data_IF_485083670971
#
_entry.id   IF_485083670971
#
_cell.length_a   1.000
_cell.length_b   1.000
_cell.length_c   1.000
_cell.angle_alpha   90.00
_cell.angle_beta   90.00
_cell.angle_gamma   90.00
#
_symmetry.space_group_name_H-M   'P 1'
#
loop_
_entity.id
_entity.type
_entity.pdbx_description
1 polymer ?
2 non-polymer ?
3 non-polymer ?
4 water ?
#
# COMPACT_ATOMS: atom_id res chain seq x y z
N UNK A 1 13.43 4.55 15.63
CA UNK A 1 12.03 4.64 16.15
C UNK A 1 11.04 4.80 15.00
N UNK A 2 10.81 3.72 14.25
CA UNK A 2 9.85 3.75 13.16
C UNK A 2 8.49 3.93 13.83
N UNK A 3 7.48 4.18 12.99
CA UNK A 3 6.13 4.37 13.48
C UNK A 3 5.23 3.14 13.42
N UNK A 4 4.28 3.05 14.35
CA UNK A 4 3.35 1.93 14.34
C UNK A 4 2.30 2.08 13.24
N UNK A 5 1.82 0.97 12.76
CA UNK A 5 0.69 0.96 11.84
C UNK A 5 -0.59 1.15 12.65
N UNK A 6 -1.65 1.64 12.02
CA UNK A 6 -2.93 1.74 12.71
C UNK A 6 -4.12 1.24 11.88
N UNK A 7 -3.95 1.08 10.57
CA UNK A 7 -5.10 0.67 9.80
C UNK A 7 -5.57 1.76 8.85
N UNK A 8 -6.52 1.39 7.98
CA UNK A 8 -6.93 2.34 6.93
C UNK A 8 -7.98 3.34 7.31
N UNK A 9 -8.68 3.08 8.39
CA UNK A 9 -9.87 3.89 8.71
C UNK A 9 -9.68 5.37 8.70
N UNK A 10 -8.70 5.87 9.42
CA UNK A 10 -8.62 7.35 9.42
C UNK A 10 -8.13 7.85 8.08
N UNK A 11 -7.21 7.14 7.43
CA UNK A 11 -6.84 7.63 6.12
C UNK A 11 -8.04 7.72 5.20
N UNK A 12 -8.90 6.70 5.21
CA UNK A 12 -10.00 6.66 4.28
C UNK A 12 -11.06 7.71 4.58
N UNK A 13 -11.15 8.08 5.84
CA UNK A 13 -12.16 9.07 6.21
C UNK A 13 -11.79 10.46 5.69
N UNK A 14 -10.51 10.79 5.64
CA UNK A 14 -10.06 12.08 5.11
C UNK A 14 -9.81 12.05 3.64
N UNK A 15 -9.65 10.84 3.06
CA UNK A 15 -9.31 10.72 1.67
C UNK A 15 -10.28 9.79 1.02
N UNK A 16 -11.53 10.21 1.00
CA UNK A 16 -12.56 9.38 0.45
C UNK A 16 -12.44 9.04 -1.00
N UNK A 17 -11.97 9.96 -1.83
CA UNK A 17 -11.89 9.67 -3.27
C UNK A 17 -10.88 8.54 -3.52
N UNK A 18 -9.72 8.65 -2.87
CA UNK A 18 -8.67 7.61 -3.07
C UNK A 18 -9.17 6.31 -2.45
N UNK A 19 -9.84 6.38 -1.29
CA UNK A 19 -10.34 5.13 -0.69
C UNK A 19 -11.37 4.39 -1.54
N UNK A 20 -12.29 5.16 -2.13
CA UNK A 20 -13.30 4.59 -2.98
C UNK A 20 -12.68 3.88 -4.20
N UNK A 21 -11.61 4.45 -4.75
CA UNK A 21 -10.97 3.85 -5.92
C UNK A 21 -10.11 2.65 -5.47
N UNK A 22 -9.41 2.84 -4.35
CA UNK A 22 -8.56 1.75 -3.85
C UNK A 22 -9.41 0.47 -3.58
N UNK A 23 -10.63 0.64 -3.14
CA UNK A 23 -11.45 -0.51 -2.76
C UNK A 23 -11.71 -1.45 -3.89
N UNK A 24 -11.61 -0.96 -5.13
CA UNK A 24 -11.89 -1.81 -6.28
C UNK A 24 -10.62 -2.48 -6.82
N UNK A 25 -9.49 -2.21 -6.19
CA UNK A 25 -8.18 -2.76 -6.66
C UNK A 25 -7.86 -4.14 -6.12
N UNK A 26 -6.95 -4.86 -6.82
CA UNK A 26 -6.58 -6.24 -6.41
C UNK A 26 -5.99 -6.15 -4.99
N UNK A 27 -5.26 -5.07 -4.73
CA UNK A 27 -4.66 -4.92 -3.37
C UNK A 27 -5.77 -4.97 -2.30
N UNK A 28 -6.87 -4.28 -2.54
CA UNK A 28 -7.91 -4.30 -1.49
C UNK A 28 -8.53 -5.65 -1.29
N UNK A 29 -8.48 -6.48 -2.35
CA UNK A 29 -9.09 -7.81 -2.31
C UNK A 29 -8.02 -8.87 -2.03
N UNK A 30 -6.83 -8.46 -1.58
CA UNK A 30 -5.77 -9.47 -1.41
C UNK A 30 -6.07 -10.61 -0.50
N UNK A 31 -6.83 -10.38 0.57
CA UNK A 31 -7.10 -11.52 1.44
C UNK A 31 -8.10 -12.46 0.79
N UNK A 32 -8.90 -11.98 -0.16
CA UNK A 32 -9.86 -12.88 -0.78
C UNK A 32 -9.15 -14.00 -1.56
N UNK A 33 -7.96 -13.68 -2.07
CA UNK A 33 -7.16 -14.62 -2.83
C UNK A 33 -6.67 -15.76 -1.98
N UNK A 34 -6.59 -15.54 -0.67
CA UNK A 34 -6.10 -16.59 0.24
C UNK A 34 -7.22 -17.55 0.64
N UNK A 35 -8.46 -17.25 0.22
CA UNK A 35 -9.60 -18.10 0.60
C UNK A 35 -9.71 -19.29 -0.29
N UNK A 36 -10.29 -20.38 0.28
CA UNK A 36 -10.44 -21.60 -0.51
C UNK A 36 -11.26 -21.41 -1.77
N UNK A 37 -10.83 -22.02 -2.85
CA UNK A 37 -11.56 -21.98 -4.09
C UNK A 37 -11.62 -20.64 -4.83
N UNK A 38 -10.81 -19.68 -4.40
CA UNK A 38 -10.70 -18.41 -5.10
C UNK A 38 -9.36 -18.45 -5.93
N UNK A 39 -9.41 -18.00 -7.18
CA UNK A 39 -8.24 -17.99 -8.05
C UNK A 39 -7.67 -19.38 -8.15
N UNK A 40 -8.55 -20.33 -8.38
CA UNK A 40 -8.12 -21.71 -8.47
C UNK A 40 -7.10 -21.97 -9.57
N UNK A 41 -7.28 -21.38 -10.73
CA UNK A 41 -6.36 -21.63 -11.85
C UNK A 41 -4.98 -21.08 -11.54
N UNK A 42 -4.94 -19.86 -11.01
CA UNK A 42 -3.62 -19.29 -10.69
C UNK A 42 -2.89 -20.12 -9.61
N UNK A 43 -3.64 -20.59 -8.62
CA UNK A 43 -3.01 -21.40 -7.58
C UNK A 43 -2.46 -22.72 -8.16
N UNK A 44 -3.23 -23.35 -9.05
CA UNK A 44 -2.77 -24.62 -9.65
C UNK A 44 -1.47 -24.39 -10.43
N UNK A 45 -1.43 -23.29 -11.19
CA UNK A 45 -0.21 -22.99 -11.96
C UNK A 45 1.02 -22.82 -11.04
N UNK A 46 0.80 -22.29 -9.83
CA UNK A 46 1.88 -22.09 -8.88
C UNK A 46 2.11 -23.28 -7.92
N UNK A 47 1.39 -24.35 -8.22
CA UNK A 47 1.42 -25.63 -7.46
C UNK A 47 0.94 -25.53 -6.03
N UNK A 48 0.01 -24.60 -5.79
CA UNK A 48 -0.62 -24.41 -4.48
C UNK A 48 -1.93 -25.23 -4.52
N UNK A 49 -2.57 -25.36 -3.37
CA UNK A 49 -3.82 -26.14 -3.23
C UNK A 49 -5.00 -25.20 -3.44
N UNK A 50 -5.78 -25.38 -4.53
CA UNK A 50 -6.92 -24.49 -4.80
C UNK A 50 -8.03 -24.51 -3.78
N UNK A 51 -8.09 -25.58 -2.99
CA UNK A 51 -9.13 -25.70 -2.01
C UNK A 51 -8.73 -25.40 -0.59
N UNK A 52 -7.44 -25.10 -0.39
CA UNK A 52 -6.95 -24.85 0.96
C UNK A 52 -7.29 -23.43 1.47
N UNK A 53 -7.52 -23.33 2.78
CA UNK A 53 -7.75 -22.03 3.37
C UNK A 53 -6.38 -21.49 3.80
N UNK A 54 -5.86 -20.48 3.07
CA UNK A 54 -4.54 -19.87 3.39
C UNK A 54 -4.72 -18.56 4.18
N UNK A 55 -5.93 -18.27 4.65
CA UNK A 55 -6.13 -16.96 5.31
C UNK A 55 -5.48 -16.81 6.67
N UNK A 56 -5.04 -17.91 7.29
CA UNK A 56 -4.36 -17.84 8.58
C UNK A 56 -2.96 -18.48 8.45
N UNK A 57 -2.43 -18.54 7.22
CA UNK A 57 -1.14 -19.17 6.99
C UNK A 57 -0.05 -18.10 7.01
N UNK A 58 0.87 -18.21 7.97
CA UNK A 58 1.96 -17.25 8.06
C UNK A 58 2.90 -17.27 6.86
N UNK A 59 2.83 -18.30 6.00
CA UNK A 59 3.65 -18.31 4.76
C UNK A 59 2.94 -17.49 3.67
N UNK A 60 1.73 -16.90 3.97
CA UNK A 60 1.00 -16.17 2.91
C UNK A 60 0.48 -14.81 3.31
N UNK A 61 0.02 -14.70 4.53
CA UNK A 61 -0.66 -13.44 4.86
C UNK A 61 0.18 -12.19 4.84
N UNK A 62 1.48 -12.29 5.05
CA UNK A 62 2.29 -11.11 5.19
C UNK A 62 2.30 -10.19 3.99
N UNK A 63 2.00 -10.75 2.82
CA UNK A 63 1.99 -9.86 1.66
C UNK A 63 0.58 -9.53 1.21
N UNK A 64 -0.41 -9.94 1.98
CA UNK A 64 -1.81 -9.73 1.65
C UNK A 64 -2.58 -8.88 2.69
N UNK A 65 -1.80 -8.29 3.60
CA UNK A 65 -2.33 -7.43 4.71
C UNK A 65 -1.36 -6.29 4.96
N UNK A 66 -1.78 -5.37 5.83
CA UNK A 66 -0.88 -4.29 6.23
C UNK A 66 -0.01 -4.58 7.49
N UNK A 67 1.31 -4.33 7.39
CA UNK A 67 2.17 -4.35 8.55
C UNK A 67 2.36 -5.70 9.24
N UNK A 68 2.36 -6.77 8.49
CA UNK A 68 2.53 -8.07 9.18
C UNK A 68 3.93 -8.12 9.81
N UNK A 69 3.98 -8.57 11.08
CA UNK A 69 5.26 -8.65 11.79
C UNK A 69 5.82 -7.29 12.23
N UNK A 70 5.05 -6.22 12.07
CA UNK A 70 5.48 -4.89 12.40
C UNK A 70 4.61 -4.32 13.50
N UNK A 71 5.16 -3.36 14.24
CA UNK A 71 4.36 -2.82 15.35
C UNK A 71 3.06 -2.16 14.84
N UNK A 72 1.98 -2.57 15.49
CA UNK A 72 0.62 -2.11 15.20
C UNK A 72 -0.01 -2.79 14.02
N UNK A 73 0.77 -3.65 13.35
CA UNK A 73 0.24 -4.30 12.15
C UNK A 73 -0.62 -5.53 12.35
N UNK A 74 -1.09 -6.09 11.23
CA UNK A 74 -1.91 -7.25 11.23
C UNK A 74 -1.31 -8.46 11.95
N UNK A 75 -2.14 -9.12 12.75
CA UNK A 75 -1.75 -10.39 13.35
C UNK A 75 -2.82 -11.42 13.09
N UNK A 76 -2.39 -12.65 12.90
CA UNK A 76 -3.29 -13.72 12.69
C UNK A 76 -4.14 -13.96 13.96
N UNK A 77 -3.55 -13.74 15.12
CA UNK A 77 -4.32 -13.95 16.32
C UNK A 77 -5.44 -12.95 16.51
N UNK A 78 -5.24 -11.72 16.04
CA UNK A 78 -6.32 -10.73 16.20
C UNK A 78 -6.28 -9.88 14.95
N UNK A 79 -6.82 -10.41 13.85
CA UNK A 79 -6.82 -9.75 12.56
C UNK A 79 -7.83 -8.64 12.35
N UNK A 80 -7.32 -7.45 12.26
CA UNK A 80 -8.24 -6.35 12.07
C UNK A 80 -8.74 -6.14 10.65
N UNK A 81 -10.06 -6.02 10.46
CA UNK A 81 -10.56 -5.76 9.11
C UNK A 81 -9.85 -4.56 8.48
N UNK A 82 -9.59 -3.50 9.25
CA UNK A 82 -8.91 -2.34 8.67
C UNK A 82 -7.41 -2.47 8.35
N UNK A 83 -6.87 -3.66 8.60
CA UNK A 83 -5.47 -3.96 8.19
C UNK A 83 -5.53 -5.16 7.23
N UNK A 84 -6.71 -5.61 6.81
CA UNK A 84 -6.88 -6.74 5.92
C UNK A 84 -6.84 -6.29 4.50
N UNK A 85 -6.08 -6.97 3.63
CA UNK A 85 -5.90 -6.45 2.27
C UNK A 85 -4.68 -5.50 2.31
N UNK A 86 -4.09 -5.18 1.15
CA UNK A 86 -2.91 -4.32 1.08
C UNK A 86 -3.51 -2.94 0.97
N UNK A 87 -3.42 -2.25 2.09
CA UNK A 87 -4.04 -0.94 2.25
C UNK A 87 -3.11 0.24 2.22
N UNK A 88 -3.67 1.36 2.74
CA UNK A 88 -2.96 2.63 2.59
C UNK A 88 -1.55 2.66 3.10
N UNK A 89 -1.36 2.15 4.34
CA UNK A 89 -0.07 2.23 4.97
C UNK A 89 0.94 1.25 4.34
N UNK A 90 0.44 0.21 3.67
CA UNK A 90 1.42 -0.68 3.01
C UNK A 90 2.22 0.06 1.96
N UNK A 91 1.67 1.15 1.38
CA UNK A 91 2.46 1.95 0.42
C UNK A 91 2.96 3.26 1.02
N UNK A 92 2.08 3.94 1.74
CA UNK A 92 2.44 5.23 2.27
C UNK A 92 3.17 5.23 3.60
N UNK A 93 3.32 4.05 4.17
CA UNK A 93 4.05 3.94 5.46
C UNK A 93 3.09 3.90 6.61
N UNK A 94 3.53 3.31 7.75
CA UNK A 94 2.69 3.22 8.96
C UNK A 94 2.37 4.66 9.36
N UNK A 95 1.12 4.86 9.67
CA UNK A 95 0.59 6.21 9.88
C UNK A 95 0.24 6.69 11.26
N UNK A 96 0.54 5.93 12.29
CA UNK A 96 0.14 6.44 13.58
C UNK A 96 0.69 7.83 13.93
N UNK A 97 1.92 8.13 13.55
CA UNK A 97 2.58 9.39 13.89
C UNK A 97 2.33 10.47 12.86
N UNK A 98 2.23 10.12 11.58
CA UNK A 98 2.04 11.20 10.62
C UNK A 98 0.63 11.62 10.38
N UNK A 99 -0.35 10.76 10.67
CA UNK A 99 -1.73 11.07 10.37
C UNK A 99 -2.22 12.31 11.11
N UNK A 100 -1.73 12.51 12.32
CA UNK A 100 -2.13 13.69 13.10
C UNK A 100 -1.58 14.96 12.48
N UNK A 101 -0.40 14.90 11.83
CA UNK A 101 0.21 16.03 11.12
C UNK A 101 -0.66 16.34 9.85
N UNK A 102 -1.26 15.32 9.21
CA UNK A 102 -2.14 15.63 8.04
C UNK A 102 -3.31 16.48 8.54
N UNK A 103 -3.86 16.15 9.72
CA UNK A 103 -4.99 16.90 10.28
C UNK A 103 -4.54 18.31 10.68
N UNK A 104 -3.46 18.41 11.43
CA UNK A 104 -3.03 19.74 11.86
C UNK A 104 -2.57 20.65 10.71
N UNK A 105 -1.82 20.06 9.77
CA UNK A 105 -1.31 20.86 8.65
C UNK A 105 -2.46 21.24 7.75
N UNK A 106 -3.46 20.39 7.60
CA UNK A 106 -4.64 20.69 6.79
C UNK A 106 -5.39 21.87 7.43
N UNK A 107 -5.55 21.82 8.74
CA UNK A 107 -6.22 22.93 9.47
C UNK A 107 -5.39 24.21 9.36
N UNK A 108 -4.06 24.13 9.48
CA UNK A 108 -3.21 25.35 9.35
C UNK A 108 -3.36 25.95 7.95
N UNK A 109 -3.38 25.09 6.94
CA UNK A 109 -3.56 25.60 5.58
C UNK A 109 -4.98 26.23 5.39
N UNK A 110 -6.03 25.57 5.84
CA UNK A 110 -7.38 26.10 5.67
C UNK A 110 -7.52 27.42 6.40
N UNK A 111 -6.87 27.57 7.55
CA UNK A 111 -7.04 28.82 8.32
C UNK A 111 -6.14 29.93 7.94
N UNK A 112 -4.95 29.61 7.44
CA UNK A 112 -3.99 30.64 7.12
C UNK A 112 -3.12 30.46 5.93
N UNK A 113 -3.37 29.40 5.14
CA UNK A 113 -2.59 29.18 3.94
C UNK A 113 -1.16 28.71 4.16
N UNK A 114 -0.86 28.29 5.40
CA UNK A 114 0.48 27.87 5.76
C UNK A 114 0.71 26.48 5.15
N UNK A 115 1.87 26.28 4.55
CA UNK A 115 2.23 24.99 3.98
C UNK A 115 3.15 24.29 4.97
N UNK A 116 3.32 22.96 4.82
CA UNK A 116 4.17 22.23 5.78
C UNK A 116 5.16 21.42 4.95
N UNK A 117 6.43 21.37 5.37
CA UNK A 117 7.40 20.58 4.60
C UNK A 117 7.12 19.07 4.66
N UNK A 118 7.26 18.41 3.51
CA UNK A 118 7.11 16.94 3.50
C UNK A 118 8.19 16.33 4.41
N UNK A 119 9.30 17.04 4.62
CA UNK A 119 10.34 16.49 5.51
C UNK A 119 9.76 16.18 6.88
N UNK A 120 8.84 17.02 7.36
CA UNK A 120 8.23 16.78 8.65
C UNK A 120 7.46 15.47 8.65
N UNK A 121 6.80 15.15 7.53
CA UNK A 121 6.05 13.89 7.42
C UNK A 121 7.00 12.71 7.27
N UNK A 122 8.08 12.87 6.52
CA UNK A 122 9.03 11.76 6.33
C UNK A 122 9.64 11.40 7.70
N UNK A 123 9.86 12.43 8.54
CA UNK A 123 10.45 12.18 9.85
C UNK A 123 9.52 11.33 10.71
N UNK A 124 8.21 11.41 10.46
CA UNK A 124 7.21 10.70 11.20
C UNK A 124 6.82 9.38 10.54
N UNK A 125 7.61 8.96 9.56
CA UNK A 125 7.42 7.67 8.92
C UNK A 125 6.74 7.62 7.55
N UNK A 126 6.32 8.77 7.02
CA UNK A 126 5.60 8.66 5.73
C UNK A 126 6.62 8.36 4.63
N UNK A 127 6.16 7.54 3.66
CA UNK A 127 7.00 7.13 2.54
C UNK A 127 6.64 7.93 1.30
N UNK A 128 7.65 8.57 0.70
CA UNK A 128 7.45 9.29 -0.55
C UNK A 128 8.24 8.69 -1.68
N UNK A 129 8.74 7.45 -1.51
CA UNK A 129 9.58 6.84 -2.52
C UNK A 129 8.96 5.52 -2.98
N UNK A 130 8.42 4.76 -2.02
CA UNK A 130 7.67 3.52 -2.29
C UNK A 130 8.36 2.24 -2.81
N UNK A 131 9.41 2.40 -3.58
CA UNK A 131 10.03 1.24 -4.23
C UNK A 131 10.38 0.10 -3.32
N UNK A 132 11.04 0.38 -2.20
CA UNK A 132 11.40 -0.70 -1.28
C UNK A 132 10.15 -1.42 -0.79
N UNK A 133 9.10 -0.66 -0.41
CA UNK A 133 7.89 -1.31 0.05
C UNK A 133 7.25 -2.21 -1.00
N UNK A 134 7.16 -1.73 -2.25
CA UNK A 134 6.53 -2.56 -3.26
C UNK A 134 7.35 -3.82 -3.48
N UNK A 135 8.67 -3.62 -3.42
CA UNK A 135 9.62 -4.71 -3.69
C UNK A 135 9.57 -5.78 -2.64
N UNK A 136 9.38 -5.40 -1.38
CA UNK A 136 9.32 -6.39 -0.30
C UNK A 136 8.19 -7.43 -0.47
N UNK A 137 7.16 -7.07 -1.26
CA UNK A 137 6.10 -8.02 -1.56
C UNK A 137 6.31 -8.61 -2.99
N UNK A 138 6.56 -7.74 -3.96
CA UNK A 138 6.59 -8.17 -5.35
C UNK A 138 7.88 -8.82 -5.85
N UNK A 139 8.97 -8.53 -5.18
CA UNK A 139 10.28 -9.06 -5.65
C UNK A 139 10.89 -9.91 -4.57
N UNK A 140 10.05 -10.47 -3.69
CA UNK A 140 10.56 -11.27 -2.58
C UNK A 140 10.50 -12.72 -2.96
N UNK A 141 11.52 -13.14 -3.73
CA UNK A 141 11.62 -14.55 -4.14
C UNK A 141 13.07 -14.92 -4.24
N UNK A 142 13.32 -16.22 -4.31
CA UNK A 142 14.70 -16.70 -4.35
C UNK A 142 15.43 -16.22 -5.58
N UNK A 143 16.61 -15.66 -5.38
CA UNK A 143 17.42 -15.19 -6.48
C UNK A 143 16.90 -13.95 -7.14
N UNK A 144 15.95 -13.28 -6.47
CA UNK A 144 15.45 -12.05 -7.05
C UNK A 144 16.50 -10.94 -7.16
N UNK A 145 16.29 -10.01 -8.10
CA UNK A 145 17.20 -8.87 -8.29
C UNK A 145 17.21 -7.97 -7.03
N UNK A 146 16.14 -8.05 -6.24
CA UNK A 146 16.02 -7.27 -5.02
C UNK A 146 16.78 -7.97 -3.90
N UNK A 147 17.77 -7.30 -3.34
CA UNK A 147 18.58 -7.97 -2.35
C UNK A 147 18.05 -8.12 -0.94
N UNK A 148 16.82 -7.63 -0.71
CA UNK A 148 16.26 -7.82 0.61
C UNK A 148 15.46 -9.12 0.71
N UNK A 149 15.49 -9.93 -0.35
CA UNK A 149 14.63 -11.14 -0.33
C UNK A 149 14.91 -12.16 0.73
N UNK A 150 13.86 -12.63 1.39
CA UNK A 150 13.97 -13.65 2.42
C UNK A 150 12.60 -14.27 2.60
N UNK A 151 12.60 -15.55 2.97
CA UNK A 151 11.37 -16.29 3.14
C UNK A 151 10.48 -15.72 4.21
N UNK A 152 9.15 -15.95 4.09
CA UNK A 152 8.45 -16.67 3.02
C UNK A 152 8.41 -15.88 1.72
N UNK A 153 8.60 -16.58 0.60
CA UNK A 153 8.61 -15.98 -0.72
C UNK A 153 7.27 -15.97 -1.40
N UNK A 154 7.10 -15.04 -2.35
CA UNK A 154 5.87 -15.06 -3.10
C UNK A 154 5.90 -16.28 -4.04
N UNK A 155 4.78 -17.02 -4.07
CA UNK A 155 4.74 -18.18 -4.99
C UNK A 155 4.61 -17.72 -6.45
N UNK A 156 4.26 -16.44 -6.66
CA UNK A 156 3.96 -15.93 -8.03
C UNK A 156 5.12 -15.18 -8.59
N UNK A 157 5.98 -15.95 -9.26
CA UNK A 157 7.24 -15.41 -9.76
C UNK A 157 7.34 -15.50 -11.27
N UNK A 158 8.31 -14.80 -11.85
CA UNK A 158 8.47 -14.86 -13.33
C UNK A 158 8.62 -16.28 -13.83
N UNK A 159 9.20 -17.18 -13.02
CA UNK A 159 9.25 -18.61 -13.44
C UNK A 159 7.88 -19.20 -13.67
N UNK A 160 6.95 -18.90 -12.75
CA UNK A 160 5.60 -19.41 -12.87
C UNK A 160 4.91 -18.83 -14.12
N UNK A 161 5.04 -17.50 -14.29
CA UNK A 161 4.45 -16.83 -15.42
C UNK A 161 5.09 -15.44 -15.56
N UNK A 162 5.41 -15.07 -16.80
CA UNK A 162 6.06 -13.79 -17.05
C UNK A 162 5.20 -12.59 -16.64
N UNK A 163 3.92 -12.81 -16.47
CA UNK A 163 3.04 -11.75 -16.03
C UNK A 163 3.34 -11.31 -14.61
N UNK A 164 4.12 -12.08 -13.87
CA UNK A 164 4.49 -11.69 -12.48
C UNK A 164 5.82 -10.90 -12.44
N UNK A 165 6.40 -10.56 -13.62
CA UNK A 165 7.59 -9.76 -13.66
C UNK A 165 7.16 -8.34 -13.16
N UNK A 166 8.00 -7.77 -12.31
CA UNK A 166 7.68 -6.51 -11.67
C UNK A 166 8.70 -5.46 -11.93
N UNK A 167 8.25 -4.36 -12.48
CA UNK A 167 9.17 -3.26 -12.78
C UNK A 167 8.53 -2.03 -12.12
N UNK A 168 9.15 -1.57 -11.04
CA UNK A 168 8.56 -0.46 -10.31
C UNK A 168 8.17 0.74 -11.15
N UNK A 169 9.08 1.20 -11.98
CA UNK A 169 8.79 2.43 -12.72
C UNK A 169 7.59 2.32 -13.63
N UNK A 170 7.28 1.09 -14.05
CA UNK A 170 6.11 0.87 -14.88
C UNK A 170 4.86 0.65 -14.06
N UNK A 171 4.95 -0.24 -13.09
CA UNK A 171 3.78 -0.57 -12.37
C UNK A 171 3.26 0.48 -11.40
N UNK A 172 4.13 1.37 -10.96
CA UNK A 172 3.63 2.45 -10.07
C UNK A 172 2.79 3.43 -10.85
N UNK A 173 2.81 3.29 -12.18
CA UNK A 173 2.00 4.18 -13.02
C UNK A 173 0.75 3.51 -13.49
N UNK A 174 0.40 2.37 -12.90
CA UNK A 174 -0.84 1.67 -13.23
C UNK A 174 -1.87 2.12 -12.22
N UNK A 175 -2.75 3.06 -12.60
CA UNK A 175 -3.74 3.56 -11.61
C UNK A 175 -4.69 2.50 -11.17
N UNK A 176 -5.00 1.55 -12.04
CA UNK A 176 -5.92 0.51 -11.62
C UNK A 176 -5.31 -0.41 -10.60
N UNK A 177 -4.01 -0.29 -10.37
CA UNK A 177 -3.38 -1.12 -9.37
C UNK A 177 -3.02 -0.32 -8.09
N UNK A 178 -3.01 1.01 -8.18
CA UNK A 178 -2.72 1.88 -7.04
C UNK A 178 -4.12 2.37 -6.55
N UNK A 179 -4.55 3.46 -7.17
CA UNK A 179 -5.88 4.06 -7.01
C UNK A 179 -5.77 5.28 -7.93
N UNK A 180 -6.90 5.76 -8.37
CA UNK A 180 -6.90 6.96 -9.19
C UNK A 180 -6.24 8.07 -8.38
N UNK A 181 -5.67 9.03 -9.11
CA UNK A 181 -4.99 10.18 -8.51
C UNK A 181 -5.91 11.40 -8.62
N UNK A 182 -6.09 12.04 -7.49
CA UNK A 182 -6.94 13.23 -7.39
C UNK A 182 -6.08 14.44 -7.05
N UNK A 183 -6.55 15.59 -7.52
CA UNK A 183 -5.82 16.86 -7.34
C UNK A 183 -5.67 17.30 -5.88
N UNK A 184 -4.44 17.68 -5.52
CA UNK A 184 -4.10 18.16 -4.18
C UNK A 184 -4.07 19.69 -4.21
N UNK A 185 -4.48 20.32 -3.11
CA UNK A 185 -4.38 21.80 -3.00
C UNK A 185 -2.92 22.20 -2.78
N UNK A 186 -2.14 21.34 -2.14
CA UNK A 186 -0.75 21.63 -1.96
C UNK A 186 -0.34 22.02 -0.56
N UNK A 187 -0.98 21.42 0.43
CA UNK A 187 -0.68 21.67 1.84
C UNK A 187 0.79 21.33 2.07
N UNK A 188 1.30 20.22 1.52
CA UNK A 188 2.69 19.87 1.75
C UNK A 188 3.57 20.26 0.63
N UNK A 189 4.82 20.62 0.94
CA UNK A 189 5.76 21.04 -0.08
C UNK A 189 7.18 20.56 0.13
N UNK A 190 7.97 20.62 -0.94
CA UNK A 190 9.36 20.25 -0.87
C UNK A 190 9.67 18.77 -0.79
N UNK A 191 10.96 18.48 -0.56
CA UNK A 191 11.45 17.10 -0.49
C UNK A 191 11.38 16.48 0.89
N UNK A 192 11.33 15.15 0.96
CA UNK A 192 11.32 14.21 -0.17
C UNK A 192 9.97 14.16 -0.87
N UNK A 193 10.06 14.27 -2.19
CA UNK A 193 8.87 14.29 -3.04
C UNK A 193 8.99 13.13 -4.03
N UNK A 194 7.91 12.40 -4.17
CA UNK A 194 7.90 11.25 -5.10
C UNK A 194 8.24 11.74 -6.50
N UNK A 195 9.15 11.02 -7.16
CA UNK A 195 9.61 11.37 -8.51
C UNK A 195 8.55 11.57 -9.55
N UNK A 196 7.39 10.94 -9.37
CA UNK A 196 6.31 11.12 -10.35
C UNK A 196 5.17 11.95 -9.82
N UNK A 197 5.36 12.57 -8.67
CA UNK A 197 4.27 13.38 -8.09
C UNK A 197 3.71 14.50 -9.02
N UNK A 198 4.61 15.29 -9.59
CA UNK A 198 4.12 16.38 -10.45
C UNK A 198 3.43 15.82 -11.66
N UNK A 199 4.02 14.73 -12.22
CA UNK A 199 3.34 14.08 -13.36
C UNK A 199 1.93 13.59 -12.97
N UNK A 200 1.81 12.92 -11.82
CA UNK A 200 0.53 12.40 -11.41
C UNK A 200 -0.49 13.52 -11.08
N UNK A 201 0.04 14.64 -10.56
CA UNK A 201 -0.86 15.69 -10.22
C UNK A 201 -1.30 16.45 -11.47
N UNK A 202 -0.42 16.53 -12.45
CA UNK A 202 -0.75 17.25 -13.70
C UNK A 202 -1.91 16.58 -14.45
N UNK A 203 -2.05 15.25 -14.34
CA UNK A 203 -3.19 14.61 -15.00
C UNK A 203 -4.20 14.06 -14.01
N UNK A 204 -4.09 14.50 -12.75
CA UNK A 204 -5.02 14.03 -11.74
C UNK A 204 -6.44 14.52 -11.98
N UNK A 205 -7.40 13.76 -11.49
CA UNK A 205 -8.83 14.08 -11.58
C UNK A 205 -9.18 15.11 -10.51
N UNK A 206 -10.27 15.85 -10.69
CA UNK A 206 -10.61 16.83 -9.65
C UNK A 206 -11.29 16.15 -8.46
N UNK A 207 -11.28 16.81 -7.30
CA UNK A 207 -11.89 16.28 -6.07
C UNK A 207 -13.21 15.55 -6.29
N UNK A 208 -13.12 14.26 -6.64
CA UNK A 208 -14.31 13.44 -6.88
C UNK A 208 -14.70 12.57 -5.68
N UNK A 209 -15.87 12.84 -5.11
CA UNK A 209 -16.40 12.11 -3.95
C UNK A 209 -15.90 12.63 -2.60
N UNK A 210 -16.84 12.91 -1.70
CA UNK A 210 -16.50 13.41 -0.38
C UNK A 210 -16.91 14.85 -0.17
N UNK A 211 -16.01 15.76 -0.55
CA UNK A 211 -16.25 17.19 -0.39
C UNK A 211 -16.20 17.94 -1.73
X LIG B 1 0.63 -13.72 14.71
X LIG B 1 1.23 -15.15 14.44
X LIG B 1 1.62 -12.90 15.59
X LIG B 1 0.50 -13.01 13.34
X LIG B 1 -0.65 -13.91 15.52
X LIG C 1 -11.95 1.65 3.86
X LIG C 1 -12.29 0.15 3.85
X LIG C 1 -12.37 2.23 5.25
X LIG C 1 -10.44 1.89 3.65
X LIG C 1 -12.70 2.34 2.71
X LIG D 1 -12.08 -11.29 4.99
X LIG D 1 -11.24 -11.90 6.14
X LIG D 1 -12.33 -9.80 5.28
X LIG D 1 -11.32 -11.45 3.65
X LIG D 1 -13.48 -12.01 4.88
X LIG E 1 -2.22 14.63 2.14
X LIG E 1 -1.97 9.84 2.82
X LIG E 1 -4.58 10.34 6.90
X LIG E 1 -5.63 14.94 5.58
X LIG E 1 -1.88 13.28 2.00
X LIG E 1 -0.99 12.77 0.98
X LIG E 1 -0.99 11.40 1.14
X LIG E 1 -1.80 11.12 2.27
X LIG E 1 -0.23 10.34 0.33
X LIG E 1 -0.24 13.58 -0.04
X LIG E 1 1.08 14.10 0.53
X LIG E 1 1.99 14.76 -0.48
X LIG E 1 1.64 15.94 -0.90
X LIG E 1 3.04 14.19 -0.89
X LIG E 1 -2.67 9.59 3.99
X LIG E 1 -2.69 8.33 4.62
X LIG E 1 -3.33 8.46 5.85
X LIG E 1 -3.75 9.84 5.91
X LIG E 1 -2.07 7.02 4.06
X LIG E 1 -3.58 7.39 6.93
X LIG E 1 -2.34 7.00 7.75
X LIG E 1 -5.12 11.61 6.85
X LIG E 1 -6.15 12.07 7.78
X LIG E 1 -6.50 13.33 7.33
X LIG E 1 -5.67 13.66 6.24
X LIG E 1 -6.75 11.29 8.97
X LIG E 1 -7.66 14.19 7.86
X LIG E 1 -7.69 14.68 9.29
X LIG E 1 -4.72 15.26 4.57
X LIG E 1 -4.57 16.54 4.00
X LIG E 1 -3.60 16.46 3.07
X LIG E 1 -3.13 15.10 3.07
X LIG E 1 -5.42 17.80 4.41
X LIG E 1 -3.24 17.57 2.12
X LIG E 1 -4.12 17.62 0.89
X LIG E 1 -3.81 18.68 -0.17
X LIG E 1 -4.81 19.00 -0.86
X LIG E 1 -2.66 19.08 -0.34
X LIG E 1 -2.38 12.26 2.80
X LIG E 1 -3.33 10.55 4.77
X LIG E 1 -4.83 12.59 5.89
X LIG E 1 -3.79 14.39 3.99
X LIG E 1 -3.58 12.48 4.37
X LIG F 1 -0.68 -12.69 -5.74
X LIG F 1 -1.89 -16.55 -3.07
X LIG F 1 2.11 -15.84 -0.32
X LIG F 1 3.02 -11.73 -2.82
X LIG F 1 -1.40 -13.81 -5.24
X LIG F 1 -2.51 -14.40 -5.88
X LIG F 1 -2.88 -15.50 -5.11
X LIG F 1 -1.93 -15.51 -4.01
X LIG F 1 -3.99 -16.55 -5.35
X LIG F 1 -3.12 -13.93 -7.17
X LIG F 1 -2.37 -14.46 -8.39
X LIG F 1 -3.10 -14.13 -9.69
X LIG F 1 -4.23 -13.60 -9.66
X LIG F 1 -2.50 -14.37 -10.76
X LIG F 1 -0.88 -16.68 -2.09
X LIG F 1 -0.75 -17.82 -1.20
X LIG F 1 0.39 -17.65 -0.50
X LIG F 1 0.95 -16.39 -0.88
X LIG F 1 -1.73 -18.96 -1.05
X LIG F 1 1.02 -18.57 0.56
X LIG F 1 1.27 -20.00 0.03
X LIG F 1 2.68 -14.60 -0.73
X LIG F 1 3.85 -14.01 -0.12
X LIG F 1 4.09 -12.82 -0.80
X LIG F 1 3.06 -12.75 -1.82
X LIG F 1 4.64 -14.56 1.06
X LIG F 1 5.11 -11.76 -0.55
X LIG F 1 6.54 -12.15 -0.17
X LIG F 1 2.09 -11.65 -3.84
X LIG F 1 2.17 -10.70 -4.90
X LIG F 1 1.13 -10.99 -5.75
X LIG F 1 0.42 -12.11 -5.18
X LIG F 1 3.23 -9.60 -5.01
X LIG F 1 0.82 -10.25 -7.04
X LIG F 1 1.41 -10.90 -8.31
X LIG F 1 1.08 -10.08 -9.55
X LIG F 1 -0.07 -10.14 -9.98
X LIG F 1 1.96 -9.44 -10.06
X LIG F 1 -1.06 -14.44 -4.04
X LIG F 1 0.17 -15.79 -1.89
X LIG F 1 2.15 -13.78 -1.73
X LIG F 1 1.04 -12.50 -3.99
X LIG F 1 0.42 -13.96 -2.73
X LIG G 1 -0.95 9.06 -3.73
X LIG G 1 -4.27 8.23 -0.25
X LIG G 1 -3.52 3.43 -0.80
X LIG G 1 0.21 4.36 -3.75
X LIG G 1 -1.95 9.22 -2.76
X LIG G 1 -2.49 10.49 -2.38
X LIG G 1 -3.39 10.27 -1.40
X LIG G 1 -3.44 8.86 -1.17
X LIG G 1 -4.23 11.31 -0.63
X LIG G 1 -2.09 11.88 -2.97
X LIG G 1 -3.16 12.36 -4.05
X LIG G 1 -3.41 11.31 -5.16
X LIG G 1 -2.46 10.95 -5.82
X LIG G 1 -4.56 10.89 -5.31
X LIG G 1 -4.34 6.82 -0.08
X LIG G 1 -5.27 6.18 0.80
X LIG G 1 -5.10 4.81 0.63
X LIG G 1 -4.05 4.69 -0.38
X LIG G 1 -6.25 6.91 1.72
X LIG G 1 -5.79 3.64 1.24
X LIG G 1 -7.31 3.63 0.94
X LIG G 1 -2.42 3.31 -1.65
X LIG G 1 -1.82 2.06 -1.94
X LIG G 1 -0.76 2.31 -2.68
X LIG G 1 -0.70 3.72 -2.94
X LIG G 1 -2.30 0.68 -1.44
X LIG G 1 0.28 1.26 -3.19
X LIG G 1 -0.22 0.02 -3.89
X LIG G 1 0.20 5.73 -4.04
X LIG G 1 1.15 6.38 -4.92
X LIG G 1 0.78 7.72 -4.94
X LIG G 1 -0.35 7.83 -4.06
X LIG G 1 2.34 5.74 -5.60
X LIG G 1 1.51 8.87 -5.60
X LIG G 1 2.29 9.66 -4.58
X LIG G 1 2.60 11.12 -4.97
X LIG G 1 3.18 11.80 -4.12
X LIG G 1 2.24 11.52 -6.09
X LIG G 1 -2.54 8.23 -2.02
X LIG G 1 -3.56 5.91 -0.81
X LIG G 1 -1.75 4.32 -2.26
X LIG G 1 -0.74 6.62 -3.49
X LIG G 1 -2.17 6.27 -2.17
X LIG H 1 -1.02 -6.81 -6.93
X LIG H 1 1.77 -2.99 -8.01
X LIG H 1 2.87 -2.63 -3.27
X LIG H 1 1.04 -7.10 -2.60
X LIG H 1 -0.42 -5.76 -7.59
X LIG H 1 -0.62 -5.47 -9.00
X LIG H 1 0.21 -4.44 -9.30
X LIG H 1 0.87 -4.05 -8.09
X LIG H 1 0.44 -3.79 -10.70
X LIG H 1 -1.49 -6.18 -9.93
X LIG H 1 -2.87 -5.60 -9.95
X LIG H 1 -3.87 -6.32 -10.84
X LIG H 1 -3.54 -7.37 -11.47
X LIG H 1 -5.00 -5.83 -10.90
X LIG H 1 2.35 -2.57 -6.79
X LIG H 1 3.16 -1.40 -6.64
X LIG H 1 3.37 -1.22 -5.27
X LIG H 1 2.73 -2.36 -4.62
X LIG H 1 3.68 -0.51 -7.80
X LIG H 1 4.15 -0.15 -4.55
X LIG H 1 3.75 1.26 -4.96
X LIG H 1 2.48 -3.84 -2.71
X LIG H 1 2.82 -4.15 -1.36
X LIG H 1 2.40 -5.46 -1.19
X LIG H 1 1.74 -5.87 -2.41
X LIG H 1 3.55 -3.24 -0.40
X LIG H 1 2.58 -6.40 0.05
X LIG H 1 2.06 -5.84 1.42
X LIG H 1 0.29 -7.39 -3.75
X LIG H 1 -0.57 -8.50 -3.87
X LIG H 1 -1.21 -8.39 -5.05
X LIG H 1 -0.70 -7.20 -5.64
X LIG H 1 -0.72 -9.63 -2.84
X LIG H 1 -2.31 -9.34 -5.50
X LIG H 1 -3.66 -9.24 -4.80
X LIG H 1 -4.55 -10.34 -5.16
X LIG H 1 -4.98 -10.42 -6.31
X LIG H 1 -4.80 -11.16 -4.29
X LIG H 1 0.49 -4.88 -7.07
X LIG H 1 2.07 -3.21 -5.57
X LIG H 1 1.80 -4.87 -3.35
X LIG H 1 0.22 -6.60 -4.85
X LIG H 1 1.13 -4.88 -5.22
#
# INVERSE_FOLDING_TARGET
ADAPFEGRKKCSSCHKAQAQSWKDTAHAKAMESLKPNVKKEAKQKAKLDPAKDYTQDKDCVGCHVDGFGQKGGYTIESPKPMLTGVGCESCHGPGRNFRGDHRKSGQAFEKSGKKTPRKDLAKKGQDFHFEERCSACHLNYEGSPWKGAKAPYTPFTPEVDAKYTFKFDEMVKEVKAMHEHYKLEGVFEGEPKFKFHDEFQASAKPAKKGK
PO4 P O1 O2 O3 O4
PO4 P O1 O2 O3 O4
PO4 P O1 O2 O3 O4
HEM CHA CHB CHC CHD C1A C2A C3A C4A CMA CAA CBA CGA O1A O2A C1B C2B C3B C4B CMB CAB CBB C1C C2C C3C C4C CMC CAC CBC C1D C2D C3D C4D CMD CAD CBD CGD O1D O2D NA NB NC ND FE
HEM CHA CHB CHC CHD C1A C2A C3A C4A CMA CAA CBA CGA O1A O2A C1B C2B C3B C4B CMB CAB CBB C1C C2C C3C C4C CMC CAC CBC C1D C2D C3D C4D CMD CAD CBD CGD O1D O2D NA NB NC ND FE
HEM CHA CHB CHC CHD C1A C2A C3A C4A CMA CAA CBA CGA O1A O2A C1B C2B C3B C4B CMB CAB CBB C1C C2C C3C C4C CMC CAC CBC C1D C2D C3D C4D CMD CAD CBD CGD O1D O2D NA NB NC ND FE
HEM CHA CHB CHC CHD C1A C2A C3A C4A CMA CAA CBA CGA O1A O2A C1B C2B C3B C4B CMB CAB CBB C1C C2C C3C C4C CMC CAC CBC C1D C2D C3D C4D CMD CAD CBD CGD O1D O2D NA NB NC ND FE
#
